data_IF_822291950883
#
_entry.id   IF_822291950883
#
_cell.length_a   1.000
_cell.length_b   1.000
_cell.length_c   1.000
_cell.angle_alpha   90.00
_cell.angle_beta   90.00
_cell.angle_gamma   90.00
#
_symmetry.space_group_name_H-M   'P 1'
#
loop_
_entity.id
_entity.type
_entity.pdbx_description
1 polymer ?
#
# COMPACT_ATOMS: atom_id res chain seq x y z
N UNK A 1 13.51 12.91 0.83
CA UNK A 1 12.92 12.51 1.93
C UNK A 1 13.32 11.28 2.59
N UNK A 2 14.86 11.09 2.76
CA UNK A 2 14.99 9.69 3.10
C UNK A 2 14.66 8.99 4.67
N UNK A 3 14.52 9.50 5.60
CA UNK A 3 14.66 9.31 7.01
C UNK A 3 13.31 8.72 7.09
N UNK A 4 12.36 9.46 6.99
CA UNK A 4 11.11 9.55 6.80
C UNK A 4 10.46 8.49 6.09
N UNK A 5 11.06 7.56 4.69
CA UNK A 5 11.18 6.68 3.98
C UNK A 5 11.13 5.52 5.03
N UNK A 6 12.30 5.64 5.46
CA UNK A 6 13.01 4.07 6.41
C UNK A 6 11.83 4.17 7.72
N UNK A 7 11.84 5.18 8.31
CA UNK A 7 10.78 5.22 9.17
C UNK A 7 9.37 4.53 8.91
N UNK A 8 8.86 4.86 7.70
CA UNK A 8 7.63 4.07 7.44
C UNK A 8 7.93 2.97 7.02
N UNK A 9 8.76 2.07 6.19
CA UNK A 9 9.46 1.04 6.26
C UNK A 9 9.82 -0.13 7.38
N UNK A 10 10.34 0.52 8.22
CA UNK A 10 10.54 -0.01 9.44
C UNK A 10 9.15 -0.20 10.54
N UNK A 11 8.64 0.06 9.81
CA UNK A 11 6.86 -0.03 10.62
C UNK A 11 6.13 -1.46 10.29
N UNK A 12 4.99 -1.69 10.51
CA UNK A 12 4.52 -2.74 10.59
C UNK A 12 2.65 -2.68 9.21
N UNK A 13 3.47 -1.39 8.89
CA UNK A 13 2.19 -1.15 7.63
C UNK A 13 2.21 -2.07 6.30
N UNK A 14 3.34 -2.77 6.08
CA UNK A 14 3.60 -3.36 4.68
C UNK A 14 3.80 -2.54 3.67
N UNK A 15 4.04 -3.44 2.30
CA UNK A 15 4.99 -2.32 1.05
C UNK A 15 3.84 -1.84 0.43
N UNK A 16 2.43 -2.36 0.66
CA UNK A 16 1.04 -2.22 -0.17
C UNK A 16 0.46 -0.95 -0.33
N UNK A 17 0.35 -0.80 1.41
CA UNK A 17 -0.12 0.65 2.17
C UNK A 17 0.69 2.09 1.88
N UNK A 18 1.74 1.96 1.80
CA UNK A 18 2.59 3.09 1.32
C UNK A 18 2.54 3.33 -0.29
N UNK A 19 2.53 2.57 -0.81
CA UNK A 19 2.37 2.17 -2.53
C UNK A 19 1.58 2.91 -2.58
N UNK A 20 0.46 2.45 -2.16
CA UNK A 20 -1.52 2.98 -2.47
C UNK A 20 -1.25 4.60 -2.04
N UNK A 21 -0.80 5.18 -0.70
CA UNK A 21 -1.14 6.53 -0.49
C UNK A 21 0.41 7.18 -1.07
N UNK A 22 1.48 7.08 -1.58
CA UNK A 22 2.37 7.67 -2.58
C UNK A 22 1.74 7.42 -4.28
N UNK A 23 0.63 6.81 -4.81
CA UNK A 23 0.05 6.79 -6.26
C UNK A 23 -1.14 7.67 -5.73
N UNK A 24 -1.55 7.65 -5.11
CA UNK A 24 -3.35 8.47 -4.57
C UNK A 24 -2.89 9.88 -3.97
N UNK A 25 -1.57 10.10 -3.47
CA UNK A 25 -1.08 11.75 -3.60
C UNK A 25 -0.44 12.30 -4.85
N UNK A 26 0.11 11.46 -5.23
CA UNK A 26 0.46 11.90 -6.78
C UNK A 26 -0.94 12.60 -7.50
N UNK A 27 -1.83 11.86 -7.71
CA UNK A 27 -3.14 12.24 -8.39
C UNK A 27 -3.60 13.34 -7.84
N UNK A 28 -3.95 13.11 -6.38
CA UNK A 28 -4.90 14.35 -5.98
C UNK A 28 -3.69 15.98 -6.19
N UNK A 29 -2.22 15.82 -6.70
CA UNK A 29 -1.39 16.95 -6.75
C UNK A 29 -1.37 16.75 -8.20
N UNK A 30 -1.75 16.25 -8.84
CA UNK A 30 -1.67 16.01 -10.39
C UNK A 30 -0.05 15.94 -10.87
N UNK A 31 1.17 15.33 -10.00
CA UNK A 31 2.20 15.42 -10.82
C UNK A 31 2.54 13.95 -11.79
N UNK A 32 2.49 14.20 -12.72
CA UNK A 32 2.97 13.36 -14.00
C UNK A 32 4.24 12.77 -13.25
N UNK A 33 5.40 13.30 -13.10
CA UNK A 33 6.38 12.79 -12.34
C UNK A 33 6.54 11.85 -11.38
N UNK A 34 5.50 12.02 -10.76
CA UNK A 34 5.39 10.91 -9.39
C UNK A 34 4.64 10.26 -9.95
N UNK A 35 3.74 10.11 -10.60
CA UNK A 35 2.79 9.06 -11.02
C UNK A 35 3.60 8.14 -11.91
N UNK A 36 4.38 8.50 -13.02
CA UNK A 36 5.69 7.38 -13.83
C UNK A 36 6.05 6.74 -12.68
N UNK A 37 6.93 7.97 -11.80
CA UNK A 37 8.05 6.74 -10.54
C UNK A 37 6.90 5.84 -9.88
N UNK A 38 5.81 6.36 -9.48
CA UNK A 38 5.18 5.54 -8.17
C UNK A 38 4.67 4.37 -8.70
N UNK A 39 4.01 4.28 -10.04
CA UNK A 39 3.18 3.68 -10.57
C UNK A 39 3.55 2.35 -10.88
N UNK A 40 4.78 2.24 -11.10
CA UNK A 40 5.15 0.34 -10.97
C UNK A 40 5.65 -0.15 -9.82
N UNK A 41 5.82 0.97 -8.73
CA UNK A 41 5.73 0.04 -7.37
C UNK A 41 4.09 -0.08 -6.00
N UNK A 42 3.65 0.96 -7.35
CA UNK A 42 1.93 0.52 -6.99
C UNK A 42 1.48 -0.72 -7.33
N UNK A 43 1.88 -0.79 -8.60
CA UNK A 43 1.30 -2.34 -9.67
C UNK A 43 1.75 -3.48 -8.37
N UNK A 44 2.96 -3.67 -8.31
CA UNK A 44 3.99 -4.35 -7.77
C UNK A 44 3.29 -5.14 -6.49
N UNK A 45 3.09 -3.76 -6.00
CA UNK A 45 2.52 -4.21 -4.24
C UNK A 45 1.13 -4.73 -3.88
N UNK A 46 0.51 -4.60 -5.09
CA UNK A 46 -0.79 -4.12 -4.75
C UNK A 46 -1.19 -5.99 -5.75
N UNK A 47 -0.06 -6.41 -6.32
CA UNK A 47 -0.02 -7.45 -7.20
C UNK A 47 -0.05 -8.80 -6.62
N UNK A 48 0.39 -9.31 -4.94
CA UNK A 48 0.90 -10.26 -4.75
C UNK A 48 -0.57 -11.16 -3.60
N UNK A 49 -1.41 -10.05 -3.12
CA UNK A 49 -2.82 -11.25 -2.49
C UNK A 49 -3.49 -10.50 -2.38
N UNK A 50 -4.55 -10.06 -2.50
CA UNK A 50 -6.09 -10.49 -1.93
C UNK A 50 -6.58 -8.43 -1.88
N UNK A 51 -6.34 -7.59 -2.73
CA UNK A 51 -7.79 -6.74 -2.83
C UNK A 51 -8.81 -7.02 -2.60
N UNK A 52 -8.88 -8.48 -1.48
CA UNK A 52 -10.20 -8.78 -1.16
C UNK A 52 -10.71 -7.56 -0.35
N UNK A 53 -11.13 -6.73 -1.25
CA UNK A 53 -12.66 -5.38 -0.03
C UNK A 53 -13.85 -6.63 -0.46
N UNK A 54 -13.76 -7.11 0.63
CA UNK A 54 -15.20 -7.84 1.59
C UNK A 54 -16.43 -6.17 1.60
N UNK A 55 -16.79 -6.09 0.44
CA UNK A 55 -17.57 -5.11 0.89
C UNK A 55 -19.30 -5.79 1.24
N UNK A 56 -19.55 -5.37 2.80
CA UNK A 56 -20.76 -6.05 3.67
C UNK A 56 -20.51 -6.51 4.67
N UNK A 57 -21.17 -5.77 5.30
CA UNK A 57 -21.34 -6.00 7.05
C UNK A 57 -20.30 -6.49 7.82
N UNK A 58 -20.43 -5.69 9.03
CA UNK A 58 -18.99 -6.33 10.34
C UNK A 58 -19.01 -6.99 10.68
N UNK A 59 -17.64 -7.55 11.10
CA UNK A 59 -17.26 -8.68 12.10
C UNK A 59 -16.15 -8.99 12.07
N UNK A 60 -15.41 -8.94 13.24
CA UNK A 60 -13.65 -9.45 13.89
C UNK A 60 -12.76 -9.77 13.07
N UNK A 61 -11.50 -9.31 13.32
CA UNK A 61 -10.25 -9.99 12.81
C UNK A 61 -10.22 -11.38 12.73
N UNK A 62 -9.98 -12.41 12.05
CA UNK A 62 -9.33 -13.44 12.70
C UNK A 62 -8.25 -13.33 12.10
N UNK A 63 -7.42 -13.04 12.72
CA UNK A 63 -5.95 -13.44 12.38
C UNK A 63 -5.90 -14.94 11.86
N UNK A 64 -5.78 -15.75 11.09
CA UNK A 64 -5.37 -17.20 10.91
C UNK A 64 -4.86 -17.08 8.99
N UNK A 65 -3.49 -16.45 9.01
CA UNK A 65 -2.71 -17.44 7.83
C UNK A 65 -1.14 -17.09 8.03
N UNK A 66 -0.46 -17.47 9.06
CA UNK A 66 0.68 -18.15 8.99
C UNK A 66 1.06 -18.95 10.41
N UNK A 67 0.60 -20.53 10.01
CA UNK A 67 1.50 -21.73 10.72
C UNK A 67 1.89 -22.40 9.29
N UNK A 68 3.04 -22.08 8.85
CA UNK A 68 3.54 -23.11 8.04
C UNK A 68 5.19 -23.17 7.99
#
# INVERSE_FOLDING_TARGET
MFALEKYIHAGNLGEALPALVKIHASQINGCAYCLDMHGCEARAALSAASMCYRQGGGAELVVRATSG
#
